data_IF_016497973870
#
_entry.id   IF_016497973870
#
_cell.length_a   1.000
_cell.length_b   1.000
_cell.length_c   1.000
_cell.angle_alpha   90.00
_cell.angle_beta   90.00
_cell.angle_gamma   90.00
#
_symmetry.space_group_name_H-M   'P 1'
#
loop_
_entity.id
_entity.type
_entity.pdbx_description
1 polymer ?
#
# COMPACT_ATOMS: atom_id res chain seq x y z
N UNK A 1 7.76 18.82 4.27
CA UNK A 1 8.34 17.37 5.77
C UNK A 1 9.80 16.97 4.58
N UNK A 2 10.65 16.62 5.55
CA UNK A 2 12.13 16.13 4.87
C UNK A 2 11.46 14.28 5.70
N UNK A 3 11.95 13.61 4.43
CA UNK A 3 11.57 11.83 4.82
C UNK A 3 13.45 11.09 5.42
N UNK A 4 13.57 10.94 6.64
CA UNK A 4 14.39 10.53 7.40
C UNK A 4 14.38 9.21 7.69
N UNK A 5 13.78 8.42 7.19
CA UNK A 5 13.38 6.82 7.62
C UNK A 5 14.28 5.76 6.03
N UNK A 6 14.32 6.12 5.55
CA UNK A 6 15.28 5.74 4.48
C UNK A 6 16.02 4.17 4.97
N UNK A 7 16.85 4.29 5.89
CA UNK A 7 17.68 3.38 6.00
C UNK A 7 16.93 2.16 6.89
N UNK A 8 15.80 2.62 7.74
CA UNK A 8 14.82 1.72 8.21
C UNK A 8 13.98 0.95 7.22
N UNK A 9 13.88 1.70 6.46
CA UNK A 9 12.74 1.36 5.50
C UNK A 9 13.33 0.35 4.37
N UNK A 10 14.81 0.54 4.22
CA UNK A 10 15.80 -0.49 3.50
C UNK A 10 15.94 -2.03 4.14
N UNK A 11 15.92 -1.72 5.61
CA UNK A 11 16.01 -2.95 6.59
C UNK A 11 14.31 -3.28 6.54
N UNK A 12 13.71 -2.84 6.99
CA UNK A 12 12.35 -3.74 6.89
C UNK A 12 11.94 -4.57 5.33
N UNK A 13 12.18 -3.81 4.33
CA UNK A 13 11.64 -3.99 2.79
C UNK A 13 12.49 -4.86 2.77
N UNK A 14 14.27 -5.36 3.10
CA UNK A 14 14.85 -6.43 2.97
C UNK A 14 14.80 -7.44 3.85
N UNK A 15 13.79 -7.15 5.05
CA UNK A 15 13.09 -8.34 5.87
C UNK A 15 11.95 -8.66 4.94
N UNK A 16 11.15 -8.32 4.44
CA UNK A 16 9.82 -9.03 3.93
C UNK A 16 10.17 -9.16 2.49
N UNK A 17 11.16 -9.22 1.59
CA UNK A 17 11.71 -9.52 0.09
C UNK A 17 12.40 -10.93 0.57
N UNK A 18 12.82 -10.99 1.49
CA UNK A 18 14.21 -12.28 2.47
C UNK A 18 13.12 -13.08 2.69
N UNK A 19 11.79 -13.31 2.88
CA UNK A 19 10.63 -14.26 3.16
C UNK A 19 9.87 -15.32 1.71
N UNK A 20 10.45 -13.93 0.74
CA UNK A 20 10.33 -14.91 -0.43
C UNK A 20 8.51 -16.00 -0.69
N UNK A 21 7.59 -14.55 0.53
CA UNK A 21 6.51 -14.91 0.25
C UNK A 21 5.51 -15.34 -0.93
N UNK A 22 5.64 -16.10 -1.36
CA UNK A 22 4.69 -16.51 -2.84
C UNK A 22 3.73 -18.32 -2.96
N UNK A 23 2.94 -17.75 -3.39
CA UNK A 23 2.13 -18.97 -3.10
C UNK A 23 2.83 -20.92 -2.84
N UNK A 24 4.12 -20.96 -3.68
CA UNK A 24 4.88 -22.08 -3.49
C UNK A 24 5.62 -22.23 -2.18
N UNK A 25 5.86 -20.92 -1.26
CA UNK A 25 6.55 -20.80 -0.14
C UNK A 25 5.39 -20.57 1.03
N UNK A 26 5.12 -21.60 1.44
CA UNK A 26 3.99 -21.47 2.67
C UNK A 26 4.40 -20.93 4.42
N UNK A 27 6.18 -21.15 4.05
CA UNK A 27 6.79 -20.54 5.22
C UNK A 27 7.06 -19.14 5.29
N UNK A 28 7.34 -18.61 3.94
CA UNK A 28 7.17 -17.32 3.92
C UNK A 28 6.19 -16.54 4.27
N UNK A 29 5.03 -16.98 3.44
CA UNK A 29 4.02 -16.62 3.58
C UNK A 29 3.73 -16.58 5.11
N UNK A 30 3.97 -17.65 6.03
CA UNK A 30 3.69 -17.11 7.66
C UNK A 30 4.49 -16.64 8.50
N UNK A 31 5.87 -16.48 7.75
CA UNK A 31 6.60 -15.42 8.10
C UNK A 31 6.11 -13.90 8.16
N UNK A 32 5.83 -13.91 6.62
CA UNK A 32 5.15 -12.18 6.46
C UNK A 32 4.15 -11.55 6.93
N UNK A 33 2.93 -13.09 7.51
CA UNK A 33 1.85 -12.67 8.16
C UNK A 33 2.09 -12.29 9.57
N UNK A 34 2.44 -13.08 10.19
CA UNK A 34 3.42 -12.56 11.64
C UNK A 34 4.06 -11.57 11.58
N UNK A 35 4.71 -11.04 10.24
CA UNK A 35 5.54 -9.73 10.63
C UNK A 35 4.58 -8.66 10.33
N UNK A 36 3.60 -8.70 10.01
CA UNK A 36 2.60 -7.96 9.92
C UNK A 36 1.80 -7.87 10.84
N UNK A 37 1.34 -8.61 11.77
CA UNK A 37 0.97 -8.80 12.64
C UNK A 37 1.03 -8.56 14.01
N UNK A 38 2.49 -8.95 14.10
CA UNK A 38 3.47 -8.26 15.21
C UNK A 38 3.84 -6.84 14.97
N UNK A 39 3.79 -6.29 13.95
CA UNK A 39 4.45 -4.91 13.61
C UNK A 39 2.48 -3.49 14.08
N UNK A 40 1.56 -4.11 13.35
CA UNK A 40 0.58 -3.42 13.45
C UNK A 40 0.19 -3.70 15.17
N UNK A 41 0.06 -4.49 16.05
CA UNK A 41 0.29 -4.91 17.17
C UNK A 41 1.08 -3.52 17.88
N UNK A 42 2.63 -3.52 17.54
CA UNK A 42 3.07 -2.78 18.16
C UNK A 42 2.81 -1.32 17.96
N UNK A 43 2.30 -1.10 16.83
CA UNK A 43 2.30 0.38 16.72
C UNK A 43 0.53 0.72 17.26
N UNK A 44 0.08 -0.45 18.30
CA UNK A 44 -1.25 0.20 18.85
C UNK A 44 -2.30 -0.02 18.36
N UNK A 45 -2.33 -1.05 16.99
CA UNK A 45 -3.65 -1.50 16.33
C UNK A 45 -4.44 -2.90 17.09
N UNK A 46 -5.56 -2.84 16.77
CA UNK A 46 -6.30 -3.97 17.46
C UNK A 46 -6.14 -5.00 15.79
N UNK A 47 -5.75 -6.68 16.16
CA UNK A 47 -5.82 -7.10 15.09
C UNK A 47 -6.25 -7.88 15.06
N UNK A 48 -6.99 -8.37 13.86
CA UNK A 48 -8.17 -9.82 13.85
C UNK A 48 -7.40 -10.17 12.39
N UNK A 49 -7.16 -12.06 12.58
CA UNK A 49 -7.09 -12.79 11.85
C UNK A 49 -8.51 -13.33 10.69
N UNK A 50 -8.43 -13.69 9.97
CA UNK A 50 -9.41 -14.43 9.49
C UNK A 50 -8.74 -15.31 8.57
N UNK A 51 -9.15 -16.79 8.96
CA UNK A 51 -7.90 -18.01 8.37
C UNK A 51 -8.98 -18.51 7.69
N UNK A 52 -8.51 -18.93 6.27
CA UNK A 52 -8.89 -19.94 4.88
C UNK A 52 -8.71 -21.82 6.05
N UNK A 53 -9.58 -22.12 6.22
CA UNK A 53 -9.25 -23.73 6.48
C UNK A 53 -8.15 -24.51 5.85
N UNK A 54 -8.64 -24.34 4.29
CA UNK A 54 -7.64 -25.18 3.74
C UNK A 54 -6.19 -24.39 3.21
N UNK A 55 -5.84 -23.37 3.72
CA UNK A 55 -4.61 -22.35 3.46
C UNK A 55 -4.62 -21.34 4.37
N UNK A 56 -4.27 -21.73 6.08
CA UNK A 56 -3.95 -21.54 7.35
C UNK A 56 -2.89 -20.61 7.36
N UNK A 57 -1.98 -21.18 6.22
CA UNK A 57 -0.45 -20.29 6.39
C UNK A 57 -0.41 -19.10 5.58
N UNK A 58 -1.97 -18.41 5.07
CA UNK A 58 -2.03 -17.07 4.58
C UNK A 58 -3.48 -16.32 5.23
N UNK A 59 -3.16 -16.20 6.17
CA UNK A 59 -4.80 -15.45 7.05
C UNK A 59 -5.13 -14.44 6.49
N UNK A 60 -6.34 -13.79 5.90
CA UNK A 60 -6.46 -12.15 5.99
C UNK A 60 -6.32 -11.69 7.25
N UNK A 61 -5.71 -10.22 7.10
CA UNK A 61 -5.25 -9.85 8.46
C UNK A 61 -6.10 -8.47 8.11
N UNK A 62 -6.58 -7.90 9.67
CA UNK A 62 -7.47 -6.79 9.69
C UNK A 62 -7.06 -6.44 10.46
N UNK A 63 -6.79 -4.50 10.65
CA UNK A 63 -5.46 -3.88 11.65
C UNK A 63 -6.81 -2.88 12.07
N UNK A 64 -6.97 -2.24 13.29
CA UNK A 64 -7.70 -1.15 13.27
C UNK A 64 -6.62 -0.55 13.89
N UNK A 65 -7.16 0.64 13.93
CA UNK A 65 -6.76 1.59 14.81
C UNK A 65 -7.79 2.72 15.13
N UNK A 66 -8.87 3.28 16.07
CA UNK A 66 -9.31 4.25 16.02
C UNK A 66 -8.77 5.81 16.30
N UNK A 67 -9.89 6.57 15.62
CA UNK A 67 -9.56 7.64 15.66
C UNK A 67 -9.63 8.44 17.38
N UNK A 68 -8.38 9.75 17.60
CA UNK A 68 -8.17 10.10 18.75
C UNK A 68 -8.20 11.45 18.38
N UNK A 69 -8.31 12.19 20.02
CA UNK A 69 -8.73 13.29 20.36
C UNK A 69 -9.76 13.98 19.36
N UNK A 70 -10.72 13.39 19.23
CA UNK A 70 -11.97 14.62 18.59
C UNK A 70 -11.98 14.35 17.15
N UNK A 71 -10.98 13.62 16.88
CA UNK A 71 -11.32 13.20 14.74
C UNK A 71 -12.50 11.91 14.86
N UNK A 72 -12.96 12.01 13.87
CA UNK A 72 -14.08 10.95 13.78
C UNK A 72 -14.17 10.10 12.55
N UNK A 73 -13.12 10.78 11.35
CA UNK A 73 -12.65 9.84 9.88
C UNK A 73 -11.33 8.74 10.52
N UNK A 74 -12.14 8.09 9.21
CA UNK A 74 -10.99 6.48 9.23
C UNK A 74 -10.58 6.70 8.08
N UNK A 75 -8.92 6.53 7.48
CA UNK A 75 -8.06 6.21 6.38
C UNK A 75 -8.07 4.75 6.18
N UNK A 76 -8.43 3.88 5.04
CA UNK A 76 -8.36 2.54 5.02
C UNK A 76 -7.13 2.81 3.76
N UNK A 77 -6.56 1.31 4.07
CA UNK A 77 -5.22 0.90 3.22
C UNK A 77 -5.35 -0.56 2.85
N UNK A 78 -5.62 -0.84 1.46
CA UNK A 78 -5.78 -2.23 0.83
C UNK A 78 -3.97 -2.62 0.91
N UNK A 79 -3.57 -3.53 0.75
CA UNK A 79 -2.19 -4.30 0.72
C UNK A 79 -2.35 -5.74 0.86
N UNK A 80 -1.30 -6.50 0.26
CA UNK A 80 -1.61 -7.68 0.26
C UNK A 80 0.33 -8.06 0.57
N UNK A 81 0.72 -9.30 1.34
CA UNK A 81 1.88 -9.41 1.29
C UNK A 81 2.39 -10.89 1.05
N UNK A 82 1.43 -11.49 -0.06
CA UNK A 82 2.09 -12.55 -0.97
C UNK A 82 2.66 -11.87 -1.85
N UNK A 83 3.58 -12.18 -2.79
CA UNK A 83 4.46 -11.51 -4.14
C UNK A 83 4.08 -13.24 -5.20
N UNK A 84 4.34 -12.01 -6.47
CA UNK A 84 4.51 -13.14 -7.61
C UNK A 84 5.74 -14.12 -7.72
N UNK A 85 5.40 -14.72 -8.13
CA UNK A 85 6.80 -16.04 -8.33
C UNK A 85 7.73 -15.27 -9.55
N UNK A 86 9.23 -15.81 -9.31
CA UNK A 86 10.19 -15.04 -10.06
C UNK A 86 10.16 -16.53 -11.42
N UNK A 87 9.86 -15.94 -12.36
CA UNK A 87 9.87 -16.53 -13.92
C UNK A 87 11.00 -15.71 -14.81
N UNK A 88 11.73 -14.76 -14.88
CA UNK A 88 12.27 -14.27 -15.45
C UNK A 88 13.72 -13.89 -14.85
N UNK A 89 14.86 -13.61 -15.74
CA UNK A 89 15.81 -13.03 -15.31
C UNK A 89 16.45 -12.03 -14.44
N UNK A 90 16.93 -12.12 -13.56
CA UNK A 90 17.29 -10.72 -12.75
C UNK A 90 18.55 -10.84 -12.83
N UNK A 91 19.07 -9.27 -12.91
CA UNK A 91 20.45 -9.37 -12.43
C UNK A 91 21.05 -8.97 -11.35
N UNK A 92 20.07 -8.95 -10.14
CA UNK A 92 19.87 -9.01 -8.97
C UNK A 92 19.46 -10.21 -8.56
N UNK A 93 19.80 -10.82 -7.20
CA UNK A 93 18.92 -12.22 -6.63
C UNK A 93 17.67 -11.67 -6.14
N UNK A 94 16.50 -11.74 -6.96
CA UNK A 94 15.39 -10.99 -6.34
C UNK A 94 14.79 -11.26 -4.91
N UNK A 95 15.21 -12.61 -3.99
CA UNK A 95 15.37 -12.69 -2.76
C UNK A 95 16.11 -12.05 -1.80
N UNK A 96 17.27 -10.90 -2.40
CA UNK A 96 18.05 -10.35 -1.43
C UNK A 96 17.43 -9.09 -1.61
N UNK A 97 17.57 -7.93 -1.00
CA UNK A 97 17.17 -6.69 -1.17
C UNK A 97 18.45 -5.85 -2.19
N UNK A 98 18.18 -5.33 -2.67
CA UNK A 98 19.89 -4.85 -3.57
C UNK A 98 19.46 -3.47 -3.33
N UNK A 99 20.31 -2.83 -2.58
CA UNK A 99 20.33 -1.39 -3.20
C UNK A 99 21.12 -0.86 -4.35
N UNK A 100 21.24 -0.32 -5.62
CA UNK A 100 21.89 0.09 -6.68
C UNK A 100 21.61 1.58 -7.20
N UNK A 101 22.20 2.36 -7.78
CA UNK A 101 21.94 3.74 -8.52
C UNK A 101 20.86 4.22 -7.98
N UNK A 102 20.03 4.72 -6.53
CA UNK A 102 19.53 5.31 -5.34
C UNK A 102 17.82 4.39 -6.12
N UNK A 103 18.12 2.92 -6.11
CA UNK A 103 16.87 2.08 -6.37
C UNK A 103 17.02 1.01 -5.39
N UNK A 104 16.08 0.54 -4.64
CA UNK A 104 15.97 -1.02 -3.81
C UNK A 104 14.87 -1.89 -5.02
N UNK A 105 16.22 -2.83 -5.14
CA UNK A 105 15.85 -4.06 -5.95
C UNK A 105 15.45 -5.37 -5.56
N UNK A 106 14.04 -5.81 -5.50
CA UNK A 106 14.03 -6.80 -5.35
C UNK A 106 12.29 -7.80 -5.24
N UNK A 107 12.12 -8.82 -5.50
CA UNK A 107 10.81 -9.20 -5.65
C UNK A 107 9.38 -8.78 -4.58
N UNK A 108 8.41 -7.79 -5.07
CA UNK A 108 7.60 -7.43 -4.40
C UNK A 108 7.70 -6.00 -3.80
N UNK A 109 8.84 -5.22 -4.17
CA UNK A 109 8.97 -4.17 -3.83
C UNK A 109 8.20 -3.13 -4.20
N UNK A 110 8.27 -2.96 -5.67
CA UNK A 110 6.76 -2.28 -6.16
C UNK A 110 5.35 -2.73 -5.77
N UNK A 111 4.98 -3.99 -5.76
CA UNK A 111 3.70 -4.54 -5.69
C UNK A 111 3.87 -5.21 -4.73
N UNK A 112 3.82 -5.11 -3.14
CA UNK A 112 3.67 -3.86 -2.59
C UNK A 112 4.23 -3.31 -1.33
N UNK A 113 5.06 -4.64 -0.91
CA UNK A 113 5.89 -3.98 0.09
C UNK A 113 6.77 -2.54 0.51
N UNK A 114 7.26 -2.28 -0.91
CA UNK A 114 8.13 -0.98 -0.16
C UNK A 114 7.03 -0.20 -0.01
N UNK A 115 5.56 0.62 -1.02
CA UNK A 115 4.90 1.24 -0.86
C UNK A 115 4.10 1.27 0.72
N UNK A 116 4.11 -0.14 1.04
CA UNK A 116 3.62 -0.61 2.35
C UNK A 116 4.23 0.13 3.41
N UNK A 117 5.75 -0.06 3.97
CA UNK A 117 6.96 -0.08 4.81
C UNK A 117 7.00 1.40 4.79
N UNK A 118 7.00 1.91 3.71
CA UNK A 118 6.97 3.52 4.08
C UNK A 118 5.93 4.37 4.55
N UNK A 119 4.55 3.38 3.82
CA UNK A 119 3.18 4.14 5.40
C UNK A 119 3.41 3.87 6.46
N UNK A 120 3.81 2.53 6.65
CA UNK A 120 4.18 2.34 8.26
C UNK A 120 5.01 3.08 8.93
N UNK A 121 6.29 3.04 8.55
CA UNK A 121 7.00 4.25 8.74
C UNK A 121 6.57 5.33 9.07
N UNK A 122 5.86 6.12 8.16
CA UNK A 122 5.49 7.21 7.77
C UNK A 122 4.65 7.62 9.22
N UNK A 123 3.21 6.40 9.44
CA UNK A 123 2.39 6.92 10.53
C UNK A 123 3.16 6.10 11.41
N UNK A 124 4.50 5.45 12.05
CA UNK A 124 5.02 5.47 13.29
C UNK A 124 5.52 6.62 13.85
N UNK A 125 6.23 7.54 12.37
CA UNK A 125 7.21 8.47 13.28
C UNK A 125 6.63 9.80 13.46
N UNK A 126 4.80 9.88 12.62
CA UNK A 126 4.23 10.67 12.48
C UNK A 126 3.14 10.56 13.09
N UNK A 127 2.47 10.68 14.20
CA UNK A 127 0.98 10.20 15.21
C UNK A 127 0.14 11.53 14.42
N UNK A 128 -0.86 10.52 14.08
CA UNK A 128 -1.99 11.11 13.24
C UNK A 128 -3.07 10.93 14.03
N UNK A 129 -4.04 11.88 14.40
CA UNK A 129 -5.37 11.34 15.13
C UNK A 129 -6.54 10.64 13.82
N UNK A 130 -6.56 10.19 12.61
CA UNK A 130 -7.27 10.10 12.29
C UNK A 130 -7.36 8.28 12.74
N UNK A 131 -8.25 7.80 12.46
CA UNK A 131 -8.78 6.37 12.57
C UNK A 131 -7.62 5.73 10.99
N UNK A 132 -7.69 4.45 11.19
CA UNK A 132 -6.96 3.98 10.73
C UNK A 132 -6.95 2.46 10.22
N UNK A 133 -7.46 1.52 8.89
CA UNK A 133 -7.86 0.46 8.76
C UNK A 133 -6.64 -0.44 8.09
N UNK A 134 -6.46 -1.00 8.00
CA UNK A 134 -5.88 -1.78 7.38
C UNK A 134 -6.58 -2.72 6.99
N UNK A 135 -6.37 -3.65 5.71
CA UNK A 135 -6.76 -4.82 4.95
C UNK A 135 -5.61 -5.20 3.76
N UNK A 136 -5.17 -6.94 4.64
CA UNK A 136 -3.67 -7.10 4.67
C UNK A 136 -3.86 -8.77 3.69
N UNK A 137 -4.10 -9.11 2.66
CA UNK A 137 -4.09 -10.25 2.26
C UNK A 137 -3.28 -11.09 1.84
N UNK A 138 -2.72 -12.20 2.11
CA UNK A 138 -1.54 -13.27 1.45
C UNK A 138 -1.93 -13.94 0.12
N UNK A 139 -3.04 -13.70 -1.08
CA UNK A 139 -3.47 -14.23 -1.72
C UNK A 139 -3.73 -13.26 -2.88
N UNK A 140 -3.42 -12.25 -3.15
CA UNK A 140 -3.47 -11.13 -3.85
C UNK A 140 -2.91 -11.45 -5.82
N UNK A 141 -1.81 -11.98 -5.65
CA UNK A 141 -0.97 -12.29 -6.71
C UNK A 141 -1.67 -13.67 -7.62
N UNK A 142 -2.30 -15.03 -6.87
CA UNK A 142 -3.48 -15.53 -7.29
C UNK A 142 -4.82 -15.09 -7.48
N UNK A 143 -5.08 -14.21 -7.37
CA UNK A 143 -6.28 -13.55 -7.41
C UNK A 143 -7.79 -13.43 -6.54
N UNK A 144 -7.22 -13.59 -5.40
CA UNK A 144 -7.59 -13.59 -3.70
C UNK A 144 -8.87 -14.34 -3.81
N UNK A 145 -9.27 -15.79 -3.84
CA UNK A 145 -10.14 -16.45 -3.83
C UNK A 145 -10.69 -16.80 -2.77
N UNK A 146 -10.46 -16.51 -1.37
CA UNK A 146 -10.93 -16.29 -0.03
C UNK A 146 -11.36 -15.09 -0.22
N UNK A 147 -10.63 -14.13 0.03
CA UNK A 147 -11.18 -12.96 0.02
C UNK A 147 -11.99 -12.53 -0.83
N UNK A 148 -12.20 -12.77 -2.43
CA UNK A 148 -13.66 -12.51 -2.51
C UNK A 148 -14.79 -12.82 -1.69
N UNK A 149 -14.67 -14.52 -1.12
CA UNK A 149 -16.06 -14.71 -0.32
C UNK A 149 -15.89 -13.93 1.05
N UNK A 150 -14.69 -13.55 1.45
CA UNK A 150 -14.94 -12.74 2.99
C UNK A 150 -15.26 -11.30 2.77
N UNK A 151 -14.90 -10.32 1.96
CA UNK A 151 -14.94 -9.22 1.75
C UNK A 151 -16.66 -8.52 1.67
N UNK A 152 -17.70 -9.28 1.34
CA UNK A 152 -18.88 -8.88 1.44
C UNK A 152 -19.39 -8.92 2.80
N UNK A 153 -18.78 -9.64 3.41
CA UNK A 153 -19.43 -9.79 5.09
C UNK A 153 -18.37 -9.48 6.02
N UNK A 154 -17.05 -8.80 5.65
CA UNK A 154 -16.17 -8.43 6.40
C UNK A 154 -16.37 -6.72 6.99
N UNK A 155 -17.17 -7.01 8.82
CA UNK A 155 -17.06 -6.33 9.44
C UNK A 155 -15.92 -5.09 9.43
N UNK A 156 -16.10 -3.82 9.12
CA UNK A 156 -15.01 -2.43 9.04
C UNK A 156 -15.71 -1.36 10.19
N UNK A 157 -14.98 -0.68 10.97
CA UNK A 157 -15.67 0.69 10.92
C UNK A 157 -15.30 1.43 9.56
N UNK A 158 -16.44 2.36 9.31
CA UNK A 158 -16.64 3.46 8.42
C UNK A 158 -15.38 4.16 8.11
N UNK A 159 -14.84 3.52 6.70
CA UNK A 159 -14.12 4.46 6.25
C UNK A 159 -14.64 4.93 4.94
N UNK A 160 -13.58 6.54 5.47
CA UNK A 160 -14.01 7.34 4.59
C UNK A 160 -13.04 7.99 3.39
N UNK A 161 -12.17 7.30 3.34
CA UNK A 161 -11.03 7.26 2.24
C UNK A 161 -10.22 6.21 2.31
N UNK A 162 -10.22 5.26 0.88
CA UNK A 162 -9.03 4.28 1.01
C UNK A 162 -7.91 4.74 -0.03
N UNK A 163 -6.79 4.59 0.21
CA UNK A 163 -5.77 4.54 -0.37
C UNK A 163 -5.28 3.25 -1.24
N UNK A 164 -5.37 3.66 -2.27
CA UNK A 164 -4.61 2.77 -3.14
C UNK A 164 -3.00 1.89 -2.73
N UNK A 165 -2.65 0.37 -2.88
CA UNK A 165 -1.62 -0.15 -2.75
C UNK A 165 -0.26 0.73 -3.24
N UNK A 166 -0.25 0.65 -4.00
CA UNK A 166 1.13 1.35 -5.13
C UNK A 166 1.52 2.59 -5.04
N UNK A 167 0.50 3.77 -5.52
CA UNK A 167 1.14 5.14 -6.29
C UNK A 167 1.85 4.62 -7.71
N UNK A 168 1.68 6.16 -8.25
CA UNK A 168 2.62 5.89 -9.41
C UNK A 168 3.51 7.40 -10.15
N UNK A 169 4.78 7.45 -10.51
CA UNK A 169 5.21 8.47 -11.20
C UNK A 169 5.55 8.38 -12.70
N UNK A 170 5.37 9.38 -13.81
CA UNK A 170 6.05 8.86 -14.93
C UNK A 170 7.07 9.70 -15.31
N UNK A 171 7.67 8.74 -16.46
CA UNK A 171 9.33 9.26 -16.46
C UNK A 171 9.38 10.73 -16.50
N UNK A 172 8.53 11.34 -16.64
CA UNK A 172 8.96 12.56 -17.02
C UNK A 172 8.45 13.42 -15.32
N UNK A 173 8.37 12.99 -13.99
CA UNK A 173 9.01 13.33 -12.63
C UNK A 173 7.14 13.66 -12.62
N UNK A 174 6.24 13.48 -13.51
CA UNK A 174 4.69 14.04 -12.74
C UNK A 174 3.77 12.70 -12.22
N UNK A 175 3.02 13.49 -11.22
CA UNK A 175 2.60 12.36 -10.64
C UNK A 175 1.02 11.86 -10.92
N UNK A 176 0.95 10.56 -11.04
CA UNK A 176 -0.25 10.28 -11.61
C UNK A 176 -1.38 10.04 -10.42
N UNK A 177 -2.25 10.73 -9.83
CA UNK A 177 -3.10 10.58 -9.31
C UNK A 177 -4.77 9.85 -9.78
N UNK A 178 -5.04 8.55 -8.95
CA UNK A 178 -6.21 7.89 -9.26
C UNK A 178 -7.06 8.25 -8.51
N UNK A 179 -8.52 8.46 -9.20
CA UNK A 179 -9.69 8.57 -7.93
C UNK A 179 -10.84 7.94 -8.84
N UNK A 180 -11.64 7.06 -7.42
CA UNK A 180 -12.82 6.41 -7.61
C UNK A 180 -13.52 7.02 -6.88
N UNK A 181 -14.96 7.02 -7.43
CA UNK A 181 -16.33 7.93 -6.44
C UNK A 181 -16.04 9.43 -7.08
N UNK A 182 -17.14 10.18 -6.32
CA UNK A 182 -17.56 11.41 -6.95
C UNK A 182 -17.57 11.75 -5.72
N UNK A 183 -16.48 12.62 -5.08
CA UNK A 183 -16.62 13.39 -4.13
C UNK A 183 -16.11 14.68 -3.69
N UNK A 184 -16.44 15.56 -3.16
CA UNK A 184 -15.79 16.96 -2.88
C UNK A 184 -14.65 16.46 -2.26
N UNK A 185 -14.34 15.45 -1.14
CA UNK A 185 -13.31 15.52 -0.59
C UNK A 185 -11.98 15.10 -1.41
N UNK A 186 -12.64 14.50 -2.79
CA UNK A 186 -11.46 14.04 -3.72
C UNK A 186 -10.78 15.06 -4.21
N UNK A 187 -11.68 16.09 -4.96
CA UNK A 187 -11.24 17.14 -5.47
C UNK A 187 -10.28 18.06 -4.58
N UNK A 188 -10.47 18.24 -3.82
CA UNK A 188 -9.88 18.95 -2.42
C UNK A 188 -8.49 17.96 -2.50
N UNK A 189 -8.51 16.71 -2.24
CA UNK A 189 -7.36 15.77 -2.50
C UNK A 189 -6.39 16.13 -3.05
N UNK A 190 -6.97 16.24 -4.91
CA UNK A 190 -6.12 15.94 -5.65
C UNK A 190 -5.47 17.54 -5.70
N UNK A 191 -6.37 18.94 -5.39
CA UNK A 191 -5.62 19.79 -5.61
C UNK A 191 -4.35 20.48 -4.46
N UNK A 192 -4.88 19.30 -2.95
CA UNK A 192 -3.72 19.63 -2.20
C UNK A 192 -2.36 18.47 -2.71
N UNK A 193 -2.74 17.49 -3.55
CA UNK A 193 -1.71 16.90 -3.96
C UNK A 193 -0.63 17.79 -5.34
N UNK A 194 -1.90 18.34 -6.04
CA UNK A 194 -0.76 19.62 -6.72
C UNK A 194 0.07 20.66 -6.40
N UNK A 195 -0.39 21.20 -4.94
CA UNK A 195 0.29 21.64 -4.33
C UNK A 195 1.84 21.07 -4.16
N UNK A 196 1.75 20.03 -3.34
CA UNK A 196 3.30 19.00 -3.11
C UNK A 196 4.02 18.66 -4.37
N UNK A 197 3.15 18.45 -5.75
CA UNK A 197 3.76 18.34 -6.63
C UNK A 197 4.55 19.53 -6.77
N UNK A 198 3.93 20.17 -7.23
CA UNK A 198 4.83 21.54 -7.56
C UNK A 198 5.87 22.21 -6.87
N UNK A 199 5.46 22.10 -5.42
CA UNK A 199 7.15 21.99 -4.17
C UNK A 199 8.36 21.19 -4.77
N UNK A 200 8.31 20.23 -5.72
CA UNK A 200 8.75 18.91 -5.71
C UNK A 200 9.59 19.39 -7.28
N UNK A 201 8.77 20.01 -8.06
CA UNK A 201 8.74 20.70 -9.48
C UNK A 201 8.03 19.54 -10.55
N UNK A 202 7.45 19.10 -10.41
CA UNK A 202 6.16 17.85 -10.77
C UNK A 202 5.46 18.55 -10.91
N UNK A 203 4.88 17.73 -12.25
CA UNK A 203 2.82 17.99 -12.36
C UNK A 203 2.08 17.09 -12.08
N UNK A 204 0.98 17.39 -11.64
CA UNK A 204 -0.01 15.89 -11.17
C UNK A 204 -0.98 15.61 -11.95
N UNK A 205 -1.07 14.56 -12.63
CA UNK A 205 -1.95 13.49 -14.12
C UNK A 205 -2.98 13.24 -12.97
N UNK A 206 -3.95 13.68 -13.08
CA UNK A 206 -5.22 13.36 -12.46
C UNK A 206 -6.26 12.35 -13.44
N UNK A 207 -6.77 11.15 -12.94
CA UNK A 207 -7.36 10.39 -13.68
C UNK A 207 -8.73 9.84 -12.75
N UNK A 208 -9.78 9.92 -13.71
CA UNK A 208 -11.32 9.34 -12.47
C UNK A 208 -11.25 7.84 -13.26
N UNK A 209 -10.14 6.84 -12.57
CA UNK A 209 -10.71 5.57 -12.94
C UNK A 209 -9.96 4.57 -11.62
N UNK A 210 -10.34 3.57 -11.78
CA UNK A 210 -9.32 2.68 -10.42
C UNK A 210 -7.94 2.42 -11.06
N UNK A 211 -7.42 1.53 -10.39
CA UNK A 211 -6.23 0.58 -10.29
C UNK A 211 -6.04 -0.21 -11.63
N UNK A 212 -5.67 -0.62 -12.78
CA UNK A 212 -5.75 -1.59 -13.54
C UNK A 212 -5.32 -3.24 -12.88
N UNK A 213 -6.29 -3.84 -12.97
CA UNK A 213 -6.34 -5.21 -12.49
C UNK A 213 -5.95 -5.95 -13.76
N UNK A 214 -5.40 -7.00 -13.19
CA UNK A 214 -5.21 -8.34 -14.42
C UNK A 214 -6.32 -8.68 -15.29
N UNK A 215 -7.65 -8.99 -13.90
CA UNK A 215 -9.16 -9.41 -14.29
C UNK A 215 -9.68 -8.48 -14.84
N UNK A 216 -9.45 -7.19 -14.84
CA UNK A 216 -10.52 -6.01 -14.75
C UNK A 216 -10.65 -5.56 -13.72
N UNK A 217 -11.53 -4.76 -13.64
CA UNK A 217 -12.18 -4.19 -12.06
C UNK A 217 -12.94 -4.42 -11.49
N UNK A 218 -14.15 -5.03 -12.14
CA UNK A 218 -15.18 -5.96 -11.60
C UNK A 218 -14.61 -6.79 -11.10
N UNK A 219 -13.90 -7.56 -11.87
CA UNK A 219 -13.52 -9.01 -11.22
C UNK A 219 -11.99 -8.81 -10.34
N UNK A 220 -11.67 -8.07 -9.42
CA UNK A 220 -10.97 -7.41 -8.85
C UNK A 220 -11.52 -7.50 -7.48
N UNK A 221 -11.65 -9.01 -6.31
CA UNK A 221 -12.15 -8.90 -4.96
C UNK A 221 -12.44 -7.44 -4.54
N UNK A 222 -11.06 -6.97 -4.21
CA UNK A 222 -10.74 -5.55 -3.49
C UNK A 222 -11.47 -4.54 -4.28
N UNK A 223 -11.38 -4.37 -5.56
CA UNK A 223 -12.27 -3.07 -6.03
C UNK A 223 -13.74 -3.79 -5.92
N UNK A 224 -14.40 -4.81 -6.63
CA UNK A 224 -15.56 -5.10 -6.44
C UNK A 224 -16.17 -5.25 -5.29
N UNK A 225 -15.61 -5.64 -4.08
CA UNK A 225 -16.27 -5.51 -2.60
C UNK A 225 -16.08 -4.44 -1.56
N UNK A 226 -14.33 -4.51 -1.51
CA UNK A 226 -13.75 -3.75 -0.28
C UNK A 226 -13.98 -2.52 -0.32
N UNK A 227 -13.22 -1.65 -1.95
CA UNK A 227 -13.75 -0.11 -2.12
C UNK A 227 -14.64 0.18 -2.81
N UNK A 228 -16.03 -1.06 -3.17
CA UNK A 228 -16.74 -0.56 -4.19
C UNK A 228 -17.80 0.35 -3.47
N UNK A 229 -17.95 1.93 -4.22
CA UNK A 229 -18.77 2.58 -4.09
C UNK A 229 -18.38 4.00 -2.99
N UNK A 230 -16.66 3.44 -2.47
CA UNK A 230 -16.17 4.68 -1.38
C UNK A 230 -15.21 5.38 -2.46
N UNK A 231 -15.02 6.07 -1.48
CA UNK A 231 -14.03 7.37 -2.45
C UNK A 231 -12.66 6.49 -1.95
N UNK A 232 -11.81 6.62 -3.03
CA UNK A 232 -10.32 6.29 -3.04
C UNK A 232 -9.64 6.69 -3.71
N UNK A 233 -8.41 7.14 -3.74
CA UNK A 233 -7.38 7.77 -3.97
C UNK A 233 -6.15 7.27 -4.00
N UNK A 234 -5.39 6.84 -5.32
CA UNK A 234 -3.70 6.46 -5.34
C UNK A 234 -2.43 7.44 -4.76
N UNK A 235 -1.71 7.09 -3.76
CA UNK A 235 -0.16 7.88 -3.68
C UNK A 235 0.55 7.02 -3.21
N UNK A 236 1.77 7.22 -3.17
CA UNK A 236 2.68 6.28 -3.39
C UNK A 236 4.02 6.22 -4.34
N UNK A 237 5.30 5.48 -4.16
CA UNK A 237 6.28 5.37 -5.00
C UNK A 237 6.64 5.15 -6.27
N UNK A 238 6.03 4.39 -6.17
CA UNK A 238 6.20 3.93 -7.81
C UNK A 238 6.48 4.28 -9.17
N UNK A 239 6.90 3.76 -9.95
CA UNK A 239 7.52 4.79 -11.39
C UNK A 239 7.50 4.10 -12.47
N UNK A 240 7.69 4.53 -13.39
CA UNK A 240 7.87 4.10 -15.18
C UNK A 240 9.26 2.35 -14.72
N UNK A 241 9.81 2.91 -14.00
CA UNK A 241 10.92 1.90 -13.75
C UNK A 241 10.89 0.72 -12.78
N UNK A 242 9.59 0.50 -12.35
CA UNK A 242 9.60 -0.29 -11.20
C UNK A 242 9.19 -1.48 -11.31
N UNK A 243 8.76 -1.68 -12.77
CA UNK A 243 8.72 -3.16 -13.64
C UNK A 243 8.09 -4.23 -12.53
N UNK A 244 6.49 -3.83 -12.02
CA UNK A 244 6.01 -4.86 -11.07
C UNK A 244 5.49 -6.41 -12.16
N UNK A 245 5.53 -7.20 -11.31
CA UNK A 245 5.82 -8.48 -11.84
C UNK A 245 6.51 -8.54 -13.00
N UNK A 246 7.68 -8.17 -13.67
CA UNK A 246 9.22 -7.84 -14.14
C UNK A 246 9.99 -8.51 -13.69
N UNK A 247 11.23 -8.38 -14.68
CA UNK A 247 12.31 -8.27 -13.83
C UNK A 247 12.80 -7.31 -13.04
N UNK A 248 14.05 -7.17 -12.41
CA UNK A 248 14.30 -6.10 -11.41
C UNK A 248 13.60 -5.41 -11.18
N UNK A 249 12.32 -5.45 -10.66
CA UNK A 249 11.49 -5.08 -9.86
C UNK A 249 12.13 -4.48 -8.46
N UNK A 250 11.23 -2.75 -8.71
CA UNK A 250 12.32 -2.07 -7.95
C UNK A 250 11.46 -0.55 -7.45
N UNK A 251 11.92 0.03 -6.19
CA UNK A 251 11.61 1.60 -6.12
C UNK A 251 12.52 1.93 -6.40
N UNK A 252 12.82 3.76 -6.21
CA UNK A 252 13.09 4.97 -6.09
C UNK A 252 13.56 5.27 -4.95
N UNK A 253 14.26 5.32 -4.18
CA UNK A 253 14.89 5.88 -3.44
C UNK A 253 14.23 7.25 -2.83
N UNK A 254 14.36 8.35 -4.25
CA UNK A 254 14.25 9.50 -3.91
C UNK A 254 12.83 10.20 -4.31
N UNK A 255 11.78 8.71 -4.67
CA UNK A 255 10.67 9.40 -4.86
C UNK A 255 10.09 8.96 -2.88
N UNK A 256 10.95 8.47 -2.02
CA UNK A 256 10.01 8.08 -0.62
C UNK A 256 10.14 9.63 -0.10
N UNK A 257 10.25 10.65 -0.67
CA UNK A 257 10.15 12.05 0.78
C UNK A 257 8.72 12.30 0.05
N UNK A 258 8.63 12.47 -1.27
CA UNK A 258 7.79 13.27 -2.20
C UNK A 258 6.18 12.23 -1.58
N UNK A 259 6.15 10.91 -1.99
CA UNK A 259 5.26 10.16 -1.40
C UNK A 259 4.92 10.25 -0.32
N UNK A 260 5.62 10.53 0.98
CA UNK A 260 5.79 10.80 1.98
C UNK A 260 5.27 12.10 2.36
N UNK A 261 4.93 13.05 1.95
CA UNK A 261 4.77 14.38 1.78
C UNK A 261 3.05 14.11 1.53
N UNK A 262 2.79 13.33 0.37
CA UNK A 262 1.67 13.28 0.17
C UNK A 262 0.95 12.52 0.55
N UNK A 263 1.40 11.64 1.59
CA UNK A 263 0.21 11.06 2.58
C UNK A 263 0.23 12.30 3.73
N UNK A 264 1.24 12.75 4.08
CA UNK A 264 1.14 14.04 5.10
C UNK A 264 -0.10 14.61 5.32
N UNK A 265 -0.03 15.73 3.62
CA UNK A 265 -1.29 16.29 3.49
C UNK A 265 -2.69 15.62 3.13
N UNK A 266 -2.49 13.95 2.74
CA UNK A 266 -4.02 13.12 2.96
C UNK A 266 -4.48 13.12 3.95
N UNK A 267 -3.54 12.96 5.20
CA UNK A 267 -3.93 12.25 6.54
C UNK A 267 -4.00 13.36 7.25
N UNK A 268 -3.43 15.05 7.11
CA UNK A 268 -3.88 16.09 7.90
C UNK A 268 -5.22 16.57 7.14
N UNK A 269 -5.55 16.60 6.04
CA UNK A 269 -7.02 16.69 5.50
C UNK A 269 -7.74 16.16 6.30
N UNK A 270 -7.83 14.75 6.43
CA UNK A 270 -8.79 13.84 6.75
C UNK A 270 -9.11 14.11 8.24
N UNK A 271 -7.90 14.48 9.03
CA UNK A 271 -7.84 15.10 10.46
C UNK A 271 -8.81 15.68 10.71
N UNK A 272 -8.55 16.79 9.94
CA UNK A 272 -9.39 18.07 9.74
C UNK A 272 -10.69 18.19 9.46
N UNK A 273 -11.12 16.84 8.84
CA UNK A 273 -12.84 16.78 8.89
C UNK A 273 -13.35 16.41 9.75
N UNK A 274 -14.52 17.51 10.17
CA UNK A 274 -14.99 16.63 11.55
C UNK A 274 -16.45 15.50 10.95
#
# INVERSE_FOLDING_TARGET
MTWKHTQEWLEQCSTMVHYAATEANPDGLVSAAKWYINRFEQLGFSVQTIENKDASYRPLIVAVRAPKNGCETHVGFFHHYDVEPVQKTWDYDPWTLTERAQRAYGRGMADNIGPFIQRLLFIEHNPVDVGLVFVVQGEEEIGSPFADIIYPTLALPKVDLWIEETGYFYKNGSQRVLTVGNHALLNDLVDLLENVNSTFGGMTRHRKRPLNKAFGAERCPCLAHLLNGQPYISIGPNDDYSTVHGPNESISINLLEQSAAHLEVVLKHMEALK
#
